data_IF_515033063243
#
_entry.id   IF_515033063243
#
_cell.length_a   1.000
_cell.length_b   1.000
_cell.length_c   1.000
_cell.angle_alpha   90.00
_cell.angle_beta   90.00
_cell.angle_gamma   90.00
#
_symmetry.space_group_name_H-M   'P 1'
#
loop_
_entity.id
_entity.type
_entity.pdbx_description
1 polymer ?
#
# COMPACT_ATOMS: atom_id res chain seq x y z
N UNK A 1 13.93 3.25 15.42
CA UNK A 1 12.88 3.71 15.17
C UNK A 1 12.77 5.42 14.75
N UNK A 2 12.80 5.55 13.47
CA UNK A 2 12.72 6.84 12.70
C UNK A 2 11.78 7.56 13.19
N UNK A 3 10.57 7.37 13.94
CA UNK A 3 9.34 8.11 13.85
C UNK A 3 9.03 8.92 14.87
N UNK A 4 9.55 8.34 15.86
CA UNK A 4 9.87 8.92 17.50
C UNK A 4 11.25 9.98 17.64
N UNK A 5 11.04 10.89 18.02
CA UNK A 5 9.57 11.77 18.99
C UNK A 5 8.43 12.32 17.86
N UNK A 6 9.33 12.62 15.99
CA UNK A 6 8.73 13.13 15.31
C UNK A 6 6.74 13.24 15.01
N UNK A 7 6.51 11.76 14.90
CA UNK A 7 5.37 11.59 14.69
C UNK A 7 4.35 11.81 16.00
N UNK A 8 4.64 11.56 16.88
CA UNK A 8 4.33 12.50 18.13
C UNK A 8 3.95 14.10 18.45
N UNK A 9 4.64 14.84 17.76
CA UNK A 9 4.34 15.83 17.67
C UNK A 9 4.29 16.45 16.73
N UNK A 10 3.69 15.44 15.88
CA UNK A 10 2.73 16.33 14.28
C UNK A 10 1.14 15.45 14.87
N UNK A 11 1.31 14.35 15.69
CA UNK A 11 -0.11 13.99 16.15
C UNK A 11 -0.59 15.01 17.05
N UNK A 12 0.25 15.76 18.23
CA UNK A 12 0.02 16.85 19.13
C UNK A 12 -0.54 17.85 18.46
N UNK A 13 0.28 18.27 17.21
CA UNK A 13 -0.12 19.64 16.72
C UNK A 13 -1.38 19.10 15.76
N UNK A 14 -1.59 18.35 15.36
CA UNK A 14 -2.66 17.79 14.40
C UNK A 14 -4.18 17.88 15.52
N UNK A 15 -4.05 17.67 16.66
CA UNK A 15 -4.91 17.33 17.73
C UNK A 15 -5.15 19.01 18.24
N UNK A 16 -4.00 19.55 18.38
CA UNK A 16 -4.46 21.25 18.79
C UNK A 16 -5.07 22.04 17.61
N UNK A 17 -4.95 21.96 16.65
CA UNK A 17 -5.32 22.67 15.30
C UNK A 17 -6.57 22.14 14.38
N UNK A 18 -6.96 20.78 14.62
CA UNK A 18 -7.86 20.24 14.30
C UNK A 18 -8.58 19.07 15.06
N UNK A 19 -9.22 18.98 16.14
CA UNK A 19 -9.49 18.32 17.56
C UNK A 19 -10.27 17.08 16.80
N UNK A 20 -10.96 17.35 15.88
CA UNK A 20 -11.92 16.93 15.41
C UNK A 20 -11.78 15.85 14.20
N UNK A 21 -10.33 16.04 13.92
CA UNK A 21 -9.88 15.43 13.02
C UNK A 21 -9.49 13.92 13.23
N UNK A 22 -9.70 12.76 12.23
CA UNK A 22 -9.41 11.34 12.59
C UNK A 22 -8.31 11.10 11.82
N UNK A 23 -7.45 10.74 12.52
CA UNK A 23 -5.92 10.29 12.05
C UNK A 23 -5.56 8.66 11.71
N UNK A 24 -5.51 8.41 10.21
CA UNK A 24 -4.84 7.29 9.74
C UNK A 24 -3.26 7.24 9.67
N UNK A 25 -2.70 6.51 9.90
CA UNK A 25 -1.21 6.03 9.42
C UNK A 25 -1.17 5.21 8.37
N UNK A 26 -0.84 5.53 7.38
CA UNK A 26 -0.63 4.95 6.00
C UNK A 26 0.53 4.16 6.16
N UNK A 27 0.35 2.76 6.22
CA UNK A 27 1.77 1.75 5.93
C UNK A 27 2.02 2.11 4.27
N UNK A 28 3.28 1.85 4.78
CA UNK A 28 3.85 1.63 3.07
C UNK A 28 4.28 0.12 2.87
N UNK A 29 4.81 -0.24 1.70
CA UNK A 29 5.08 -1.18 1.25
C UNK A 29 6.63 -2.12 0.61
N UNK A 30 7.09 -3.09 0.94
CA UNK A 30 8.71 -3.12 0.60
C UNK A 30 8.62 -3.44 -0.87
N UNK A 31 10.05 -2.77 -1.11
CA UNK A 31 10.00 -2.56 -2.64
C UNK A 31 10.01 -3.89 -3.28
N UNK A 32 9.73 -4.08 -4.23
CA UNK A 32 9.70 -5.37 -5.37
C UNK A 32 10.96 -6.00 -5.38
N UNK A 33 11.08 -7.51 -5.53
CA UNK A 33 12.40 -8.56 -5.79
C UNK A 33 13.45 -8.07 -6.26
N UNK A 34 12.93 -7.49 -7.70
CA UNK A 34 13.97 -6.82 -8.38
C UNK A 34 14.51 -5.64 -8.38
N UNK A 35 14.45 -4.96 -7.53
CA UNK A 35 14.52 -3.28 -6.86
C UNK A 35 16.27 -3.11 -6.95
N UNK A 36 16.34 -1.91 -7.69
CA UNK A 36 17.55 -2.02 -7.67
C UNK A 36 17.83 -0.98 -6.57
N UNK A 37 16.75 -0.67 -5.94
CA UNK A 37 17.24 0.55 -4.81
C UNK A 37 18.17 0.46 -3.83
N UNK A 38 19.30 1.20 -3.38
CA UNK A 38 20.54 1.21 -2.42
C UNK A 38 19.87 0.56 -1.33
N UNK A 39 18.87 1.22 -0.52
CA UNK A 39 18.16 0.90 0.48
C UNK A 39 17.36 -0.48 0.58
N UNK A 40 17.40 -0.99 0.11
CA UNK A 40 17.03 -2.72 -0.44
C UNK A 40 18.13 -3.51 0.85
N UNK A 41 19.50 -3.07 0.26
CA UNK A 41 20.28 -3.52 0.88
C UNK A 41 20.26 -3.82 2.57
N UNK A 42 19.86 -2.61 3.52
CA UNK A 42 19.60 -2.84 4.55
C UNK A 42 18.60 -3.85 5.32
N UNK A 43 18.05 -4.46 4.27
CA UNK A 43 16.80 -5.64 4.51
C UNK A 43 17.56 -6.76 3.35
N UNK A 44 18.62 -7.20 3.28
CA UNK A 44 19.47 -8.14 2.49
C UNK A 44 18.75 -8.45 0.89
N UNK A 45 18.37 -6.98 0.40
CA UNK A 45 17.34 -7.63 -0.30
C UNK A 45 16.66 -8.68 -0.27
N UNK A 46 15.53 -8.99 0.82
CA UNK A 46 14.60 -9.65 0.93
C UNK A 46 13.17 -8.70 1.36
N UNK A 47 12.58 -9.21 0.47
CA UNK A 47 10.82 -8.35 0.23
C UNK A 47 10.13 -8.99 1.28
N UNK A 48 10.03 -9.81 2.05
CA UNK A 48 9.64 -10.77 3.22
C UNK A 48 10.21 -9.85 3.84
N UNK A 49 11.54 -9.79 4.95
CA UNK A 49 12.19 -9.08 5.96
C UNK A 49 11.69 -7.31 5.79
N UNK A 50 11.77 -7.10 4.73
CA UNK A 50 11.41 -5.40 4.77
C UNK A 50 10.02 -5.59 5.01
N UNK A 51 9.35 -6.15 4.40
CA UNK A 51 7.68 -6.03 4.98
C UNK A 51 7.40 -6.27 6.61
N UNK A 52 8.03 -7.36 6.90
CA UNK A 52 7.91 -7.73 8.35
C UNK A 52 8.27 -6.37 8.98
N UNK A 53 9.46 -5.55 8.87
CA UNK A 53 10.22 -4.47 9.72
C UNK A 53 9.28 -3.66 9.89
N UNK A 54 8.23 -3.44 8.08
CA UNK A 54 7.88 -2.03 8.20
C UNK A 54 6.58 -2.58 8.59
N UNK A 55 5.43 -3.36 8.49
CA UNK A 55 4.71 -4.06 9.09
C UNK A 55 4.52 -3.69 10.66
N UNK A 56 5.85 -4.05 11.69
CA UNK A 56 5.92 -3.85 12.76
C UNK A 56 6.06 -2.59 13.37
N UNK A 57 7.00 -1.79 12.94
CA UNK A 57 7.15 -0.59 12.90
C UNK A 57 5.85 0.13 12.62
N UNK A 58 5.02 0.14 11.49
CA UNK A 58 3.59 0.91 11.10
C UNK A 58 2.37 0.54 12.22
N UNK A 59 2.30 -0.60 12.97
CA UNK A 59 1.49 -1.20 13.72
C UNK A 59 1.91 -0.80 15.43
N UNK A 60 3.42 -0.86 15.53
CA UNK A 60 3.84 -0.02 16.94
C UNK A 60 3.49 1.07 17.04
N UNK A 61 3.58 2.06 15.74
CA UNK A 61 3.20 3.40 16.21
C UNK A 61 1.60 3.53 15.94
N UNK A 62 1.00 3.24 15.19
CA UNK A 62 -0.43 3.54 15.00
C UNK A 62 -0.90 3.41 16.62
N UNK A 63 -0.17 2.13 17.43
CA UNK A 63 -0.77 2.09 19.01
C UNK A 63 -0.72 2.64 19.73
N UNK A 64 0.54 3.11 19.47
CA UNK A 64 1.52 3.74 20.63
C UNK A 64 0.36 5.48 20.50
N UNK A 65 0.15 6.16 19.07
CA UNK A 65 -0.73 7.31 18.97
C UNK A 65 -2.28 7.14 18.61
N UNK A 66 -2.45 5.78 19.09
CA UNK A 66 -3.95 5.82 18.58
C UNK A 66 -4.53 6.06 17.30
N UNK A 67 -3.97 5.58 16.25
CA UNK A 67 -4.31 5.90 15.12
C UNK A 67 -4.53 4.89 14.57
N UNK A 68 -5.72 5.07 13.71
CA UNK A 68 -6.00 3.72 12.63
C UNK A 68 -5.22 3.62 11.29
N UNK A 69 -5.00 1.99 10.91
CA UNK A 69 -3.93 1.78 10.04
C UNK A 69 -5.02 1.90 8.56
N UNK A 70 -4.30 2.44 7.61
CA UNK A 70 -4.25 1.92 5.71
C UNK A 70 -3.23 0.95 5.80
N UNK A 71 -3.42 -0.03 5.25
CA UNK A 71 -3.31 -1.72 5.32
C UNK A 71 -2.58 -1.66 4.10
N UNK A 72 -1.91 -0.70 3.37
CA UNK A 72 -1.53 -0.78 2.12
C UNK A 72 -0.22 -1.70 2.05
N UNK A 73 0.44 -1.62 2.57
CA UNK A 73 1.74 -2.41 2.77
C UNK A 73 1.13 -4.21 3.03
N UNK A 74 0.42 -4.40 3.79
CA UNK A 74 -0.23 -5.78 4.12
C UNK A 74 -1.00 -6.57 2.76
N UNK A 75 -1.83 -5.35 2.45
CA UNK A 75 -2.52 -6.03 1.21
C UNK A 75 -1.67 -5.79 -0.37
N UNK A 76 -0.57 -5.33 -0.27
CA UNK A 76 0.08 -5.25 -1.74
C UNK A 76 1.09 -6.44 -1.41
N UNK A 77 1.51 -6.72 0.07
CA UNK A 77 2.28 -7.86 -0.11
C UNK A 77 1.51 -9.35 0.21
N UNK A 78 0.05 -9.10 0.22
CA UNK A 78 -0.50 -10.25 -0.04
C UNK A 78 -1.14 -10.58 -1.58
N UNK A 79 -1.45 -9.14 -2.46
CA UNK A 79 -1.52 -9.62 -3.78
C UNK A 79 -0.42 -9.92 -4.86
N UNK A 80 0.97 -9.86 -4.22
CA UNK A 80 1.94 -10.26 -4.60
C UNK A 80 2.71 -11.99 -4.81
N UNK A 81 1.73 -12.35 -3.90
CA UNK A 81 1.42 -13.93 -3.96
C UNK A 81 0.32 -14.40 -4.93
N UNK A 82 -0.33 -13.65 -5.25
CA UNK A 82 -1.17 -14.24 -6.37
C UNK A 82 -0.70 -14.13 -7.93
N UNK A 83 -0.59 -15.50 -8.34
CA UNK A 83 0.38 -15.83 -10.00
C UNK A 83 -0.02 -14.20 -10.51
N UNK A 84 -1.01 -13.69 -11.17
CA UNK A 84 -0.74 -12.71 -11.74
C UNK A 84 0.24 -11.58 -11.51
N UNK A 85 0.31 -11.32 -9.88
CA UNK A 85 0.96 -10.15 -9.54
C UNK A 85 2.59 -10.42 -8.99
N UNK A 86 3.04 -12.35 -9.35
CA UNK A 86 3.95 -12.78 -8.31
C UNK A 86 5.16 -12.49 -9.67
N UNK A 87 5.90 -11.54 -9.73
CA UNK A 87 6.46 -11.28 -10.38
C UNK A 87 8.05 -12.42 -10.48
N UNK A 88 8.35 -13.14 -9.90
CA UNK A 88 9.39 -14.37 -9.84
C UNK A 88 8.74 -15.42 -10.69
N UNK A 89 7.53 -15.69 -11.18
CA UNK A 89 6.78 -16.53 -11.62
C UNK A 89 6.12 -15.56 -13.28
N UNK A 90 6.83 -14.42 -13.63
CA UNK A 90 6.52 -13.85 -14.27
C UNK A 90 4.66 -13.06 -14.41
N UNK A 91 4.72 -12.67 -13.03
CA UNK A 91 3.69 -11.95 -13.52
C UNK A 91 4.11 -10.24 -13.19
N UNK A 92 3.10 -9.14 -13.00
CA UNK A 92 3.04 -8.33 -13.12
C UNK A 92 3.27 -7.74 -11.83
N UNK A 93 4.71 -6.88 -12.34
CA UNK A 93 4.89 -5.86 -11.08
C UNK A 93 3.66 -4.75 -10.72
N UNK A 94 3.30 -4.78 -9.23
CA UNK A 94 2.83 -3.26 -9.03
C UNK A 94 3.68 -2.57 -8.64
N UNK A 95 4.80 -2.32 -9.12
CA UNK A 95 5.96 -1.01 -8.97
C UNK A 95 6.17 -0.68 -10.46
N UNK A 96 6.54 0.44 -10.94
CA UNK A 96 7.02 1.10 -12.15
C UNK A 96 8.71 0.87 -12.10
N UNK A 97 8.97 0.99 -11.09
CA UNK A 97 10.65 0.87 -11.09
C UNK A 97 11.52 0.31 -9.39
N UNK A 98 10.75 -0.66 -8.92
CA UNK A 98 10.97 -1.68 -8.23
C UNK A 98 10.61 -1.09 -6.75
N UNK A 99 9.70 0.42 -6.60
CA UNK A 99 9.41 0.69 -5.40
C UNK A 99 8.19 1.50 -5.48
N UNK A 100 7.98 2.72 -6.44
CA UNK A 100 7.05 3.04 -6.95
C UNK A 100 5.93 2.62 -7.79
N UNK A 101 4.70 2.76 -7.15
CA UNK A 101 3.20 1.84 -7.70
C UNK A 101 3.40 2.23 -8.98
N UNK A 102 2.98 1.24 -9.73
CA UNK A 102 2.69 1.52 -11.16
C UNK A 102 1.20 2.53 -11.37
N UNK A 103 1.35 2.92 -12.57
CA UNK A 103 -0.31 3.72 -12.82
C UNK A 103 -1.02 3.33 -13.02
N UNK A 104 -1.10 1.91 -13.42
CA UNK A 104 -2.27 1.08 -13.70
C UNK A 104 -3.06 0.10 -12.49
N UNK A 105 -2.04 -0.76 -12.23
CA UNK A 105 -2.98 -1.77 -11.22
C UNK A 105 -2.23 -1.57 -10.00
N UNK A 106 -1.03 -0.60 -9.56
CA UNK A 106 -0.55 -0.47 -7.86
C UNK A 106 -1.01 1.27 -7.40
N UNK A 107 -1.77 1.95 -8.15
CA UNK A 107 -1.99 3.04 -8.03
C UNK A 107 -3.66 2.79 -7.88
N UNK A 108 -4.30 1.87 -8.97
CA UNK A 108 -5.69 1.46 -8.43
C UNK A 108 -5.47 0.62 -7.22
N UNK A 109 -4.93 -0.09 -7.26
CA UNK A 109 -4.74 -1.27 -6.05
C UNK A 109 -4.86 0.37 -4.43
N UNK A 110 -4.26 0.93 -4.43
CA UNK A 110 -3.83 2.28 -3.53
C UNK A 110 -5.08 2.80 -3.45
N UNK A 111 -6.17 3.05 -4.19
CA UNK A 111 -6.93 3.95 -4.31
C UNK A 111 -8.34 2.76 -3.86
N UNK A 112 -8.42 1.60 -4.22
CA UNK A 112 -9.42 0.77 -3.87
C UNK A 112 -9.22 0.65 -2.17
N UNK A 113 -7.65 0.50 -1.51
CA UNK A 113 -7.76 0.16 -0.16
C UNK A 113 -7.51 1.30 0.59
N UNK A 114 -7.65 2.37 0.00
CA UNK A 114 -8.05 3.67 1.03
C UNK A 114 -9.62 4.05 0.54
N UNK A 115 -10.06 3.43 -0.53
CA UNK A 115 -11.56 4.24 -0.25
C UNK A 115 -12.35 3.09 0.59
N UNK A 116 -12.16 1.82 0.55
CA UNK A 116 -12.54 0.80 1.29
C UNK A 116 -12.26 1.25 2.57
N UNK A 117 -11.34 1.60 3.21
CA UNK A 117 -10.67 1.92 4.54
C UNK A 117 -11.27 2.98 5.29
N UNK A 118 -11.76 4.49 4.71
CA UNK A 118 -11.89 5.37 4.89
C UNK A 118 -13.79 5.54 4.88
N UNK A 119 -14.25 4.30 3.57
CA UNK A 119 -15.42 4.77 3.76
C UNK A 119 -16.53 3.60 4.52
N UNK A 120 -15.38 2.18 4.47
CA UNK A 120 -16.68 1.41 4.75
C UNK A 120 -16.96 0.66 3.75
N UNK A 121 -17.23 0.90 2.27
CA UNK A 121 -17.86 1.09 1.38
C UNK A 121 -17.34 -0.42 0.24
N UNK A 122 -18.11 -1.04 -0.12
CA UNK A 122 -17.50 -2.28 -0.72
C UNK A 122 -16.84 -1.81 -2.48
N UNK A 123 -15.01 -2.46 -2.93
CA UNK A 123 -14.93 -1.66 -4.00
C UNK A 123 -15.24 -2.46 -4.97
N UNK A 124 -16.09 -3.88 -4.88
CA UNK A 124 -16.32 -4.84 -6.00
C UNK A 124 -16.99 -4.45 -7.16
N UNK A 125 -17.50 -3.59 -7.03
CA UNK A 125 -18.55 -2.98 -8.22
C UNK A 125 -18.31 -1.82 -8.92
N UNK A 126 -16.81 -1.05 -8.21
CA UNK A 126 -16.17 -0.07 -9.22
C UNK A 126 -16.02 -0.08 -10.50
N UNK A 127 -17.09 0.88 -11.33
CA UNK A 127 -16.88 0.92 -12.77
C UNK A 127 -15.65 1.64 -13.03
N UNK A 128 -14.93 1.96 -12.49
CA UNK A 128 -13.80 3.39 -13.06
C UNK A 128 -12.41 2.43 -13.35
N UNK A 129 -12.10 2.92 -14.11
CA UNK A 129 -10.73 2.19 -15.31
C UNK A 129 -9.74 3.04 -15.18
N UNK A 130 -8.90 2.93 -14.94
CA UNK A 130 -7.48 4.17 -14.88
C UNK A 130 -6.94 4.42 -15.92
N UNK A 131 -7.21 5.90 -16.24
CA UNK A 131 -6.82 6.71 -17.36
C UNK A 131 -5.54 7.50 -16.95
N UNK A 132 -4.64 7.61 -18.00
CA UNK A 132 -3.37 8.06 -18.33
C UNK A 132 -2.61 8.22 -19.43
N UNK A 133 -2.18 9.72 -19.64
CA UNK A 133 -1.37 9.45 -20.55
C UNK A 133 -0.02 8.80 -20.58
N UNK A 134 0.15 8.26 -19.61
CA UNK A 134 1.61 7.37 -20.00
C UNK A 134 1.38 6.17 -19.55
N UNK A 135 -0.23 5.33 -20.48
CA UNK A 135 -0.58 4.53 -20.23
C UNK A 135 -0.28 3.72 -21.88
N UNK A 136 0.38 3.34 -22.08
CA UNK A 136 -0.09 2.85 -23.76
C UNK A 136 -0.92 1.60 -23.80
N UNK A 137 -1.32 1.26 -22.94
CA UNK A 137 -2.61 0.45 -23.06
C UNK A 137 -3.50 0.21 -21.91
N UNK A 138 -4.54 0.18 -21.97
CA UNK A 138 -5.29 0.47 -20.88
C UNK A 138 -5.19 -1.58 -20.20
N UNK A 139 -5.24 -0.73 -18.81
CA UNK A 139 -5.54 -2.08 -18.00
C UNK A 139 -6.70 -3.21 -17.99
N UNK A 140 -5.90 -4.29 -17.96
CA UNK A 140 -7.09 -5.27 -17.46
C UNK A 140 -8.07 -5.49 -16.73
N UNK A 141 -8.99 -5.44 -17.17
CA UNK A 141 -10.28 -5.36 -16.22
C UNK A 141 -10.66 -6.92 -15.58
N UNK A 142 -10.03 -7.60 -15.86
CA UNK A 142 -10.26 -8.96 -15.03
C UNK A 142 -9.40 -8.91 -14.50
N UNK A 143 -7.99 -8.26 -13.83
CA UNK A 143 -7.03 -7.89 -13.41
C UNK A 143 -7.09 -7.22 -12.33
N UNK A 144 -8.40 -5.52 -12.62
CA UNK A 144 -8.79 -4.76 -11.87
C UNK A 144 -10.01 -5.15 -10.65
N UNK A 145 -10.70 -6.53 -11.56
CA UNK A 145 -12.01 -6.78 -10.89
C UNK A 145 -10.99 -7.55 -9.77
N UNK A 146 -10.05 -8.44 -10.16
CA UNK A 146 -9.12 -9.69 -9.14
C UNK A 146 -8.64 -8.50 -7.82
N UNK A 147 -8.16 -7.58 -7.92
CA UNK A 147 -7.68 -6.08 -7.29
C UNK A 147 -8.86 -6.01 -6.27
N UNK A 148 -9.51 -5.10 -6.91
CA UNK A 148 -10.66 -5.47 -5.92
C UNK A 148 -11.84 -6.04 -4.76
N UNK A 149 -12.01 -7.33 -5.11
CA UNK A 149 -12.09 -8.61 -4.60
C UNK A 149 -10.81 -8.67 -3.68
N UNK A 150 -9.45 -8.63 -4.25
CA UNK A 150 -8.69 -8.83 -2.97
C UNK A 150 -8.99 -7.63 -1.63
N UNK A 151 -8.59 -6.45 -2.46
CA UNK A 151 -9.14 -5.42 -1.18
C UNK A 151 -10.76 -5.83 -0.60
N UNK A 152 -11.30 -5.91 -0.71
CA UNK A 152 -12.71 -6.48 0.03
C UNK A 152 -12.65 -7.49 0.39
N UNK A 153 -12.24 -8.71 0.53
CA UNK A 153 -11.43 -9.87 1.35
C UNK A 153 -10.52 -9.33 2.84
N UNK A 154 -9.65 -8.17 2.49
CA UNK A 154 -8.52 -8.15 3.30
C UNK A 154 -8.64 -6.85 3.60
N UNK A 155 -9.25 -5.69 3.17
CA UNK A 155 -9.70 -4.75 4.25
C UNK A 155 -11.27 -4.32 4.66
#
# INVERSE_FOLDING_TARGET
NSYDPFLGLIVAHIKEKAPNAKLYMQETWAYELDSAHGSFMRYNRNQQEMYDKLHDCYTQMAAKYNLELIPSGSVIQKVRTLPEFHVQDGGLSLCRDGFHMSFDYGRYLLACIWLKKLTGISVKDIAYIPESPVLKVAPDTNLLKLLRESVDLWV
#
